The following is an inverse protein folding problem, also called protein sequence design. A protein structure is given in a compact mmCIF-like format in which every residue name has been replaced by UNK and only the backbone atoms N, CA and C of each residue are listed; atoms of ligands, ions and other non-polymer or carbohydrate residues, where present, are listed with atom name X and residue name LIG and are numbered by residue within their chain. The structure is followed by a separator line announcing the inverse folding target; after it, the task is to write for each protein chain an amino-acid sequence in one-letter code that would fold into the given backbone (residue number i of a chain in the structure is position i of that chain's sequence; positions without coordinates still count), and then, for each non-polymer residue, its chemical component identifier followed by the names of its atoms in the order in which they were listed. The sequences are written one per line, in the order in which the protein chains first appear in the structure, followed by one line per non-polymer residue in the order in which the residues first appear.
data_IF_298862568912
#
_entry.id   IF_298862568912
#
_cell.length_a   1.000
_cell.length_b   1.000
_cell.length_c   1.000
_cell.angle_alpha   90.00
_cell.angle_beta   90.00
_cell.angle_gamma   90.00
#
_symmetry.space_group_name_H-M   'P 1'
#
loop_
_entity.id
_entity.type
_entity.pdbx_description
1 polymer ?
#
# COMPACT_ATOMS: atom_id res chain seq x y z
N UNK A 1 0.15 -8.53 -7.23
CA UNK A 1 0.50 -7.60 -6.44
C UNK A 1 0.14 -6.73 -4.96
N UNK A 2 -1.50 -7.78 -4.86
CA UNK A 2 -2.06 -7.23 -3.61
C UNK A 2 -1.04 -7.29 -2.10
N UNK A 3 -0.45 -8.28 -2.52
CA UNK A 3 0.63 -8.64 -1.39
C UNK A 3 1.67 -7.51 -0.68
N UNK A 4 1.82 -6.59 -1.54
CA UNK A 4 2.98 -5.65 -1.79
C UNK A 4 2.33 -4.59 -1.10
N UNK A 5 1.24 -3.98 -0.42
CA UNK A 5 0.14 -3.01 -0.19
C UNK A 5 0.57 -1.62 -1.38
N UNK A 6 1.44 -0.90 -0.69
CA UNK A 6 1.55 0.59 -1.36
C UNK A 6 2.34 0.81 -2.55
N UNK A 7 3.44 -0.53 -2.51
CA UNK A 7 4.48 -0.43 -3.61
C UNK A 7 3.73 -1.54 -5.02
N UNK A 8 2.58 -2.32 -4.17
CA UNK A 8 2.10 -3.06 -5.17
C UNK A 8 0.68 -2.23 -6.13
N UNK A 9 -0.35 -1.67 -5.18
CA UNK A 9 -0.80 -0.61 -5.48
C UNK A 9 -1.57 0.35 -4.16
N UNK A 10 -1.82 1.81 -4.89
CA UNK A 10 -1.61 2.57 -3.81
C UNK A 10 -2.98 2.48 -3.16
N UNK A 11 -4.18 2.01 -3.44
CA UNK A 11 -5.77 1.52 -2.94
C UNK A 11 -5.80 -0.12 -3.39
N UNK A 12 -6.57 -0.63 -1.98
CA UNK A 12 -6.49 -2.27 -2.52
C UNK A 12 -8.20 -2.29 -3.28
N UNK A 13 -7.87 -2.77 -4.35
CA UNK A 13 -9.00 -2.83 -5.18
C UNK A 13 -9.76 -3.98 -4.79
N UNK A 14 -11.30 -4.43 -4.85
CA UNK A 14 -12.23 -5.39 -4.41
C UNK A 14 -12.02 -6.31 -6.10
N UNK A 15 -11.31 -6.49 -6.62
CA UNK A 15 -11.10 -7.30 -7.85
C UNK A 15 -11.89 -8.89 -7.56
N UNK A 16 -12.63 -9.22 -8.68
CA UNK A 16 -13.65 -10.54 -8.30
C UNK A 16 -13.36 -11.45 -9.03
N UNK A 17 -13.66 -13.08 -8.95
CA UNK A 17 -13.80 -13.86 -9.78
C UNK A 17 -15.00 -13.52 -11.45
N UNK A 18 -15.86 -12.58 -10.90
CA UNK A 18 -16.63 -12.50 -11.93
C UNK A 18 -16.45 -11.83 -12.90
N UNK A 19 -15.18 -10.75 -12.77
CA UNK A 19 -14.68 -9.60 -13.40
C UNK A 19 -13.88 -10.79 -14.54
N UNK A 20 -13.19 -11.37 -14.07
CA UNK A 20 -12.50 -12.29 -14.79
C UNK A 20 -13.11 -13.20 -15.59
N UNK A 21 -14.18 -13.74 -14.97
CA UNK A 21 -15.28 -14.82 -15.98
C UNK A 21 -16.26 -13.86 -17.24
N UNK A 22 -16.33 -12.49 -16.68
CA UNK A 22 -16.83 -11.31 -17.72
C UNK A 22 -15.80 -11.32 -18.59
N UNK A 23 -14.31 -11.01 -18.28
CA UNK A 23 -14.00 -10.64 -19.16
C UNK A 23 -13.28 -11.43 -20.11
N UNK A 24 -13.60 -12.91 -19.97
CA UNK A 24 -13.23 -13.90 -20.53
C UNK A 24 -13.87 -14.36 -21.67
N UNK A 25 -15.06 -14.07 -21.44
CA UNK A 25 -16.91 -14.32 -22.15
C UNK A 25 -16.60 -12.93 -23.14
N UNK A 26 -16.09 -11.72 -22.85
CA UNK A 26 -15.97 -10.43 -23.65
C UNK A 26 -14.74 -11.01 -24.87
N UNK A 27 -13.21 -11.49 -24.30
CA UNK A 27 -12.69 -12.00 -25.25
C UNK A 27 -13.27 -13.28 -26.14
N UNK A 28 -13.18 -14.15 -26.05
CA UNK A 28 -14.22 -14.72 -26.50
C UNK A 28 -14.91 -14.02 -27.87
N UNK A 29 -16.23 -13.63 -27.52
CA UNK A 29 -17.01 -13.05 -28.34
C UNK A 29 -15.97 -12.24 -29.55
N UNK A 30 -15.06 -11.28 -28.64
CA UNK A 30 -14.20 -10.29 -29.82
C UNK A 30 -13.44 -11.31 -30.84
N UNK A 31 -12.86 -12.58 -30.06
CA UNK A 31 -11.41 -13.39 -31.11
C UNK A 31 -12.78 -14.29 -32.21
N UNK A 32 -14.09 -14.47 -31.57
CA UNK A 32 -14.50 -15.22 -32.72
C UNK A 32 -15.12 -14.36 -34.20
N UNK A 33 -15.51 -13.43 -33.50
CA UNK A 33 -16.07 -12.29 -34.86
C UNK A 33 -15.02 -11.67 -35.32
N UNK A 34 -13.84 -11.76 -34.97
CA UNK A 34 -12.34 -11.01 -35.77
C UNK A 34 -11.53 -11.95 -36.27
N UNK A 35 -10.65 -11.54 -37.30
CA UNK A 35 -10.19 -12.42 -38.02
C UNK A 35 -8.40 -12.42 -37.43
N UNK A 36 -8.31 -11.03 -36.78
CA UNK A 36 -7.39 -10.50 -36.33
C UNK A 36 -7.59 -9.98 -34.92
N UNK A 37 -6.87 -10.41 -33.75
CA UNK A 37 -6.83 -10.65 -32.26
C UNK A 37 -7.03 -8.31 -32.44
N UNK A 38 -8.08 -8.13 -32.13
CA UNK A 38 -8.10 -6.83 -31.62
C UNK A 38 -7.69 -6.11 -30.65
N UNK A 39 -6.24 -6.11 -30.17
CA UNK A 39 -5.77 -6.04 -28.96
C UNK A 39 -5.98 -4.69 -28.55
N UNK A 40 -5.63 -3.60 -29.23
CA UNK A 40 -6.37 -1.72 -28.65
C UNK A 40 -7.70 -2.00 -27.73
N UNK A 41 -8.56 -2.70 -28.54
CA UNK A 41 -10.22 -2.84 -27.98
C UNK A 41 -10.70 -3.74 -26.67
N UNK A 42 -9.27 -4.53 -26.49
CA UNK A 42 -9.49 -5.61 -25.32
C UNK A 42 -8.92 -4.73 -24.65
N UNK A 43 -7.50 -4.41 -24.61
CA UNK A 43 -6.68 -3.42 -23.82
C UNK A 43 -8.10 -2.23 -23.14
N UNK A 44 -8.52 -1.88 -23.79
CA UNK A 44 -9.62 -0.38 -23.75
C UNK A 44 -10.30 -1.00 -22.54
N UNK A 45 -11.66 -1.83 -23.46
CA UNK A 45 -12.46 -2.74 -22.55
C UNK A 45 -11.83 -3.26 -20.87
N UNK A 46 -10.69 -3.92 -20.93
CA UNK A 46 -10.27 -4.88 -20.09
C UNK A 46 -9.57 -3.80 -18.49
N UNK A 47 -8.74 -3.01 -19.48
CA UNK A 47 -8.48 -1.64 -18.38
C UNK A 47 -8.92 -0.64 -17.87
N UNK A 48 -9.99 0.45 -19.35
CA UNK A 48 -11.13 1.10 -18.83
C UNK A 48 -12.64 0.81 -18.09
N UNK A 49 -13.16 -0.10 -18.58
CA UNK A 49 -14.07 -0.31 -18.69
C UNK A 49 -14.38 -1.56 -17.37
N UNK A 50 -13.49 -2.72 -17.40
CA UNK A 50 -14.16 -3.99 -16.42
C UNK A 50 -13.04 -3.41 -15.25
N UNK A 51 -12.34 -3.83 -15.27
CA UNK A 51 -11.21 -3.41 -14.22
C UNK A 51 -11.21 -1.95 -13.86
N UNK A 52 -11.18 -1.05 -14.74
CA UNK A 52 -11.21 0.44 -14.87
C UNK A 52 -12.10 1.30 -14.15
N UNK A 53 -13.17 0.98 -14.19
CA UNK A 53 -14.27 0.96 -13.28
C UNK A 53 -14.03 1.05 -11.89
N UNK A 54 -13.43 -0.59 -11.17
CA UNK A 54 -12.70 -0.38 -9.88
C UNK A 54 -11.82 0.44 -9.61
N UNK A 55 -10.90 0.74 -10.38
CA UNK A 55 -9.55 1.60 -10.05
C UNK A 55 -10.22 3.13 -10.06
N UNK A 56 -9.82 3.74 -8.82
CA UNK A 56 -10.25 5.13 -8.60
C UNK A 56 -9.04 6.09 -8.79
N UNK A 57 -7.46 4.93 -8.35
CA UNK A 57 -6.69 5.97 -8.35
C UNK A 57 -5.61 6.18 -9.76
N UNK A 58 -5.38 7.24 -10.15
CA UNK A 58 -4.89 7.38 -11.50
C UNK A 58 -3.72 6.95 -11.75
N UNK A 59 -2.55 6.53 -10.83
CA UNK A 59 -1.13 5.63 -10.80
C UNK A 59 -1.72 4.33 -11.18
N UNK A 60 -2.69 4.29 -10.10
CA UNK A 60 -2.54 2.45 -9.76
C UNK A 60 -3.77 2.15 -11.46
N UNK A 61 -4.29 3.06 -12.23
CA UNK A 61 -4.84 3.15 -13.95
C UNK A 61 -3.76 3.11 -14.80
N UNK A 62 -2.78 3.54 -14.73
CA UNK A 62 -1.48 3.67 -15.85
C UNK A 62 -1.16 2.24 -14.76
N UNK A 63 -0.50 1.94 -14.01
CA UNK A 63 -0.28 0.64 -13.23
C UNK A 63 -0.71 -0.07 -14.76
N UNK A 64 -2.84 -0.44 -14.36
CA UNK A 64 -3.13 -1.55 -15.10
C UNK A 64 -3.31 -1.34 -16.60
N UNK A 65 -2.75 -0.29 -17.29
CA UNK A 65 -2.93 -0.19 -18.70
C UNK A 65 -1.17 -0.03 -19.02
N UNK A 66 -0.27 -0.39 -18.34
CA UNK A 66 1.01 -0.92 -18.93
C UNK A 66 1.36 -2.22 -18.82
N UNK A 67 0.13 -3.13 -17.50
CA UNK A 67 0.44 -4.38 -17.53
C UNK A 67 -0.33 -4.94 -18.52
N UNK A 68 -1.53 -4.00 -19.25
CA UNK A 68 -2.01 -5.24 -20.05
C UNK A 68 -1.30 -4.54 -21.58
N UNK A 69 -0.66 -3.42 -21.83
CA UNK A 69 -0.11 -3.08 -23.06
C UNK A 69 1.44 -4.48 -22.62
N UNK A 70 2.27 -4.59 -21.77
CA UNK A 70 3.24 -5.87 -21.65
C UNK A 70 3.11 -7.42 -22.21
N UNK A 71 1.39 -7.49 -21.30
CA UNK A 71 0.99 -8.42 -21.72
C UNK A 71 0.05 -9.40 -22.60
N UNK A 72 -0.46 -8.15 -23.66
CA UNK A 72 -1.37 -8.27 -24.90
C UNK A 72 -0.56 -7.63 -25.99
N UNK A 73 -0.59 -8.43 -26.69
CA UNK A 73 0.46 -8.10 -27.87
C UNK A 73 0.37 -9.40 -28.30
N UNK A 74 1.05 -9.64 -30.05
CA UNK A 74 1.02 -10.82 -30.72
C UNK A 74 2.36 -11.60 -30.43
N UNK A 75 3.59 -11.40 -29.58
CA UNK A 75 4.66 -11.82 -29.15
C UNK A 75 3.81 -13.11 -28.12
N UNK A 76 3.25 -12.56 -26.98
CA UNK A 76 2.24 -13.80 -26.82
C UNK A 76 2.01 -14.86 -27.02
N UNK A 77 1.07 -14.93 -28.50
CA UNK A 77 0.98 -15.82 -29.68
C UNK A 77 2.19 -16.69 -29.91
N UNK A 78 3.05 -15.97 -30.56
CA UNK A 78 4.80 -16.78 -30.84
C UNK A 78 5.17 -17.42 -29.81
N UNK A 79 5.37 -16.62 -28.54
CA UNK A 79 6.00 -17.25 -27.32
C UNK A 79 6.75 -16.07 -26.85
N UNK A 80 6.27 -16.16 -25.57
CA UNK A 80 6.97 -15.00 -25.05
C UNK A 80 7.23 -15.29 -23.19
N UNK A 81 8.17 -14.78 -22.63
CA UNK A 81 8.39 -15.03 -21.42
C UNK A 81 7.95 -13.99 -20.46
N UNK A 82 6.82 -14.60 -19.90
CA UNK A 82 5.61 -13.89 -18.78
C UNK A 82 6.80 -13.47 -17.84
N UNK A 83 7.33 -13.97 -17.09
CA UNK A 83 8.34 -13.46 -16.20
C UNK A 83 9.42 -14.08 -16.21
N UNK A 84 10.88 -13.72 -15.65
CA UNK A 84 11.79 -14.58 -15.63
C UNK A 84 11.74 -15.95 -14.96
N UNK A 85 12.40 -17.16 -15.81
CA UNK A 85 11.78 -18.71 -15.75
C UNK A 85 10.28 -19.19 -16.14
N UNK A 86 9.60 -18.70 -16.44
CA UNK A 86 8.44 -19.04 -16.81
C UNK A 86 7.76 -18.30 -18.53
N UNK A 87 8.16 -19.28 -19.23
CA UNK A 87 7.80 -18.77 -20.82
C UNK A 87 6.09 -19.22 -21.06
N UNK A 88 5.76 -18.70 -22.01
CA UNK A 88 4.41 -19.26 -22.10
C UNK A 88 4.24 -20.74 -22.49
N UNK A 89 3.13 -21.24 -22.44
CA UNK A 89 3.16 -22.71 -23.09
C UNK A 89 3.50 -22.52 -24.42
N UNK A 90 3.23 -23.78 -24.60
CA UNK A 90 3.28 -24.52 -26.62
C UNK A 90 1.80 -23.46 -27.19
N UNK A 91 2.22 -23.41 -28.51
CA UNK A 91 1.38 -22.57 -29.32
C UNK A 91 0.01 -23.79 -29.04
N UNK A 92 -1.24 -22.65 -28.79
CA UNK A 92 -2.62 -23.46 -28.39
C UNK A 92 -2.46 -24.79 -27.98
N UNK A 93 -2.36 -24.83 -26.57
CA UNK A 93 -2.21 -25.47 -25.43
C UNK A 93 -3.42 -25.91 -25.15
N UNK A 94 -3.74 -27.04 -24.57
CA UNK A 94 -4.87 -28.12 -24.19
C UNK A 94 -5.34 -27.39 -22.57
N UNK A 95 -6.40 -26.87 -22.06
CA UNK A 95 -6.56 -26.79 -20.48
C UNK A 95 -5.44 -27.93 -19.98
N UNK A 96 -5.47 -28.93 -20.09
CA UNK A 96 -4.39 -29.90 -19.48
C UNK A 96 -3.04 -29.37 -19.89
N UNK A 97 -2.51 -29.16 -20.95
CA UNK A 97 -0.88 -28.79 -20.64
C UNK A 97 -0.86 -27.52 -20.67
N UNK A 98 -1.78 -26.73 -20.35
CA UNK A 98 -1.41 -25.07 -19.30
C UNK A 98 -1.39 -25.47 -18.10
N UNK A 99 -2.36 -26.43 -17.35
CA UNK A 99 -2.44 -27.48 -15.88
C UNK A 99 -0.92 -27.79 -15.96
N UNK A 100 -0.41 -28.74 -16.45
CA UNK A 100 0.75 -29.64 -16.28
C UNK A 100 1.96 -28.68 -16.52
N UNK A 101 1.83 -27.63 -17.69
CA UNK A 101 3.10 -26.39 -17.36
C UNK A 101 2.93 -25.54 -16.20
N UNK A 102 2.04 -25.00 -16.03
CA UNK A 102 1.92 -24.42 -14.53
C UNK A 102 2.24 -25.27 -12.93
N UNK A 103 2.20 -26.63 -13.12
CA UNK A 103 2.64 -27.23 -12.38
C UNK A 103 4.25 -27.51 -12.06
N UNK A 104 5.11 -27.87 -13.19
CA UNK A 104 5.64 -28.29 -13.56
C UNK A 104 7.04 -27.01 -13.57
N UNK A 105 6.68 -25.74 -13.93
CA UNK A 105 7.66 -25.09 -14.75
C UNK A 105 7.50 -23.66 -13.35
N UNK A 106 6.40 -23.39 -13.29
CA UNK A 106 5.92 -22.29 -12.28
C UNK A 106 7.36 -22.04 -11.08
N UNK A 107 7.66 -20.98 -10.86
CA UNK A 107 9.13 -21.22 -10.04
C UNK A 107 8.49 -20.41 -8.54
N UNK A 108 8.72 -20.35 -7.54
CA UNK A 108 8.74 -20.25 -6.06
C UNK A 108 8.28 -18.56 -6.78
N UNK A 109 6.95 -18.09 -5.61
CA UNK A 109 6.85 -16.87 -6.26
C UNK A 109 7.75 -15.27 -5.85
N UNK A 110 8.00 -14.55 -6.64
CA UNK A 110 8.98 -13.63 -6.18
C UNK A 110 8.22 -12.42 -6.79
N UNK A 111 8.99 -11.24 -6.26
CA UNK A 111 8.19 -9.63 -6.66
C UNK A 111 8.83 -9.78 -7.98
N UNK A 112 9.67 -10.03 -8.79
CA UNK A 112 10.06 -10.13 -10.45
C UNK A 112 8.86 -10.70 -11.22
N UNK A 113 8.12 -11.68 -10.77
CA UNK A 113 7.03 -12.32 -11.26
C UNK A 113 5.56 -11.26 -11.28
N UNK A 114 5.76 -10.45 -10.38
CA UNK A 114 4.70 -9.43 -10.61
C UNK A 114 5.48 -8.26 -11.51
N UNK A 115 6.70 -8.25 -11.99
CA UNK A 115 6.87 -6.71 -12.56
C UNK A 115 7.31 -5.82 -11.55
N UNK A 116 7.77 -6.27 -10.13
CA UNK A 116 8.62 -5.02 -9.10
C UNK A 116 10.16 -6.18 -8.93
N UNK A 117 10.64 -4.45 -8.62
CA UNK A 117 12.28 -5.03 -8.27
C UNK A 117 12.34 -6.24 -7.14
N UNK A 118 13.42 -6.47 -6.64
CA UNK A 118 13.57 -8.20 -6.00
C UNK A 118 13.33 -7.58 -4.49
N UNK A 119 13.74 -5.78 -4.21
CA UNK A 119 13.92 -5.77 -2.87
C UNK A 119 12.30 -5.06 -2.54
N UNK A 120 11.20 -5.18 -3.08
CA UNK A 120 10.12 -5.22 -2.80
C UNK A 120 9.83 -6.67 -1.52
N UNK A 121 10.59 -7.85 -1.82
CA UNK A 121 10.31 -8.78 -0.83
C UNK A 121 10.49 -8.87 0.74
N UNK A 122 11.64 -7.56 0.35
CA UNK A 122 12.64 -7.25 1.86
C UNK A 122 11.17 -6.84 3.26
N UNK A 123 10.33 -5.09 2.14
CA UNK A 123 9.57 -4.50 2.99
C UNK A 123 8.57 -5.91 2.99
N UNK A 124 8.02 -7.02 2.23
CA UNK A 124 7.17 -7.86 2.67
C UNK A 124 7.54 -8.73 4.06
N UNK A 125 8.70 -9.03 3.53
CA UNK A 125 9.00 -10.13 5.02
C UNK A 125 8.88 -9.23 6.42
N UNK A 126 9.55 -8.11 6.34
CA UNK A 126 9.39 -7.09 7.30
C UNK A 126 8.46 -6.97 7.90
N UNK A 127 7.26 -6.76 7.34
CA UNK A 127 6.03 -6.38 7.54
C UNK A 127 5.25 -8.00 8.05
N UNK A 128 5.79 -9.26 7.32
CA UNK A 128 5.37 -10.62 7.97
C UNK A 128 5.61 -10.40 9.33
N UNK A 129 7.09 -10.40 9.55
CA UNK A 129 7.77 -9.88 11.07
C UNK A 129 7.00 -9.68 11.68
N UNK A 130 7.10 -8.69 11.70
CA UNK A 130 6.24 -7.74 12.68
C UNK A 130 4.91 -8.04 13.03
N UNK A 131 3.92 -8.43 12.05
CA UNK A 131 3.04 -9.66 12.23
C UNK A 131 3.06 -10.26 13.28
N UNK A 132 4.31 -11.27 12.74
CA UNK A 132 4.39 -12.73 14.33
C UNK A 132 4.68 -12.06 15.21
N UNK A 133 5.78 -11.20 15.60
CA UNK A 133 5.96 -10.18 16.76
C UNK A 133 4.96 -9.61 17.37
N UNK A 134 3.96 -8.96 16.72
CA UNK A 134 3.00 -8.56 17.29
C UNK A 134 2.07 -9.73 17.74
N UNK A 135 1.28 -10.76 16.93
CA UNK A 135 0.73 -11.71 17.63
C UNK A 135 1.52 -12.67 18.60
N UNK A 136 2.49 -12.94 18.86
CA UNK A 136 3.22 -13.25 19.83
C UNK A 136 3.30 -12.58 20.97
N UNK A 137 3.26 -11.34 21.18
CA UNK A 137 2.92 -10.38 22.20
C UNK A 137 1.74 -10.31 22.94
N UNK A 138 0.80 -10.53 21.69
CA UNK A 138 -0.71 -10.88 22.05
C UNK A 138 -0.73 -11.74 22.77
N UNK A 139 -0.07 -13.07 22.26
CA UNK A 139 -0.53 -14.37 23.20
C UNK A 139 0.23 -14.27 24.75
N UNK A 140 1.39 -13.32 24.77
CA UNK A 140 2.20 -13.62 26.15
C UNK A 140 1.34 -13.65 26.62
N UNK A 141 1.19 -14.59 28.38
CA UNK A 141 0.41 -14.50 29.45
C UNK A 141 0.79 -13.04 29.76
N UNK A 142 -0.19 -11.79 30.35
CA UNK A 142 0.16 -10.65 30.69
C UNK A 142 0.29 -10.92 32.20
N UNK A 143 -0.01 -12.26 33.11
CA UNK A 143 0.00 -12.12 34.66
C UNK A 143 1.37 -12.98 34.74
N UNK A 144 2.58 -13.45 34.15
CA UNK A 144 3.50 -14.01 34.24
C UNK A 144 4.71 -13.78 33.63
N UNK A 145 5.22 -12.29 34.90
CA UNK A 145 6.68 -12.05 34.59
C UNK A 145 6.53 -11.57 35.87
N UNK A 146 8.21 -11.94 36.52
CA UNK A 146 8.42 -11.85 38.02
C UNK A 146 8.85 -9.68 37.94
N UNK A 147 8.51 -9.70 39.09
CA UNK A 147 8.51 -8.36 40.07
C UNK A 147 10.24 -7.37 40.06
N UNK A 148 10.81 -7.60 38.62
CA UNK A 148 11.92 -6.91 39.12
C UNK A 148 12.17 -5.91 37.62
N UNK A 149 11.13 -5.35 37.73
CA UNK A 149 10.98 -3.85 36.45
C UNK A 149 10.36 -3.08 36.76
N UNK A 150 10.74 -1.76 36.00
CA UNK A 150 9.27 -0.62 36.67
C UNK A 150 7.80 -1.31 36.26
N UNK A 151 7.13 -0.76 36.90
CA UNK A 151 6.27 -0.64 36.67
C UNK A 151 5.03 0.13 35.53
N UNK A 152 3.95 -1.01 35.06
CA UNK A 152 3.48 -0.13 33.92
C UNK A 152 3.29 1.96 33.56
N UNK A 153 3.00 1.55 35.03
CA UNK A 153 2.59 3.26 35.62
C UNK A 153 3.54 4.07 35.23
N UNK A 154 5.62 3.51 36.56
CA UNK A 154 6.52 4.11 36.18
C UNK A 154 7.00 4.68 34.66
N UNK A 155 6.68 3.26 33.67
CA UNK A 155 6.87 3.19 32.41
C UNK A 155 7.00 4.33 31.72
N UNK A 156 4.94 4.44 31.92
CA UNK A 156 4.27 5.49 31.27
C UNK A 156 4.27 6.68 31.87
N UNK A 157 5.08 6.93 32.68
CA UNK A 157 5.04 8.35 33.59
C UNK A 157 6.88 8.62 33.33
N UNK A 158 7.97 7.75 33.10
CA UNK A 158 8.81 8.26 32.55
C UNK A 158 8.92 8.59 30.86
N UNK A 159 7.95 7.81 30.14
CA UNK A 159 7.51 8.37 29.04
C UNK A 159 6.89 9.63 28.62
N UNK A 160 5.97 9.93 29.36
CA UNK A 160 4.91 11.00 29.56
C UNK A 160 5.87 12.19 29.35
N UNK A 161 7.23 11.88 31.16
CA UNK A 161 8.39 13.47 30.58
C UNK A 161 8.96 13.80 30.33
N UNK A 162 9.55 12.31 28.95
CA UNK A 162 10.68 12.45 28.01
C UNK A 162 9.60 13.29 27.27
N UNK A 163 8.12 12.95 27.04
CA UNK A 163 7.75 13.42 25.98
C UNK A 163 7.49 14.71 25.62
N UNK A 164 7.41 15.79 27.39
CA UNK A 164 7.00 16.66 27.76
C UNK A 164 8.25 17.43 27.55
N UNK A 165 9.33 16.75 28.04
CA UNK A 165 10.22 18.02 27.96
C UNK A 165 11.23 17.90 26.34
N UNK A 166 10.37 17.02 25.38
CA UNK A 166 10.98 17.52 24.06
C UNK A 166 9.67 18.09 23.26
N UNK A 167 8.87 18.87 24.00
CA UNK A 167 7.95 19.16 23.72
C UNK A 167 8.63 21.07 23.09
N UNK A 168 8.51 21.00 22.13
CA UNK A 168 8.92 22.77 21.83
C UNK A 168 7.89 23.87 22.63
N UNK A 169 8.39 24.87 22.50
CA UNK A 169 7.97 26.06 23.18
C UNK A 169 6.85 26.78 22.34
N UNK A 170 5.55 27.13 22.64
CA UNK A 170 4.47 27.62 21.88
C UNK A 170 5.20 29.06 21.17
N UNK A 171 5.52 29.17 19.84
CA UNK A 171 5.67 30.03 19.48
C UNK A 171 4.90 31.51 19.73
N UNK A 172 5.62 32.70 19.67
CA UNK A 172 4.75 33.89 19.81
C UNK A 172 4.15 34.42 18.55
N UNK A 173 2.91 34.06 18.23
CA UNK A 173 2.43 34.27 17.07
C UNK A 173 2.32 35.71 16.34
N UNK A 174 2.19 36.34 18.15
CA UNK A 174 2.19 38.02 17.61
C UNK A 174 3.45 38.87 17.23
N UNK A 175 4.89 37.83 17.94
CA UNK A 175 6.36 38.37 17.08
C UNK A 175 6.24 37.98 15.81
N UNK A 176 5.27 37.01 15.00
CA UNK A 176 5.94 36.54 13.71
C UNK A 176 5.08 37.27 13.35
N UNK A 177 3.85 37.79 13.32
CA UNK A 177 3.45 38.62 12.81
C UNK A 177 3.83 40.06 11.87
N UNK A 178 4.32 40.56 13.89
CA UNK A 178 5.00 42.13 13.44
C UNK A 178 6.46 41.63 12.59
N UNK A 179 6.90 40.62 12.53
CA UNK A 179 8.28 40.73 11.56
C UNK A 179 7.80 40.45 10.08
N UNK A 180 6.29 40.13 9.70
CA UNK A 180 5.71 40.08 8.22
C UNK A 180 5.70 41.42 7.62
N UNK A 181 6.65 41.57 6.81
CA UNK A 181 6.70 43.19 6.18
C UNK A 181 5.57 43.14 4.98
N UNK A 182 5.33 41.99 3.92
CA UNK A 182 4.52 42.12 3.03
C UNK A 182 4.03 40.21 3.23
N UNK A 183 2.53 40.59 2.77
CA UNK A 183 1.79 39.91 2.56
C UNK A 183 1.27 39.41 1.57
N UNK A 184 2.19 37.77 1.21
CA UNK A 184 1.70 37.19 -0.12
C UNK A 184 1.00 36.10 0.17
N UNK A 185 0.25 35.42 -0.99
CA UNK A 185 -0.60 34.45 -0.40
C UNK A 185 0.65 33.25 0.18
N UNK A 186 1.75 32.99 0.20
CA UNK A 186 2.26 31.77 0.47
C UNK A 186 2.55 32.42 2.41
N UNK A 187 3.00 33.57 3.01
CA UNK A 187 3.21 34.30 3.64
C UNK A 187 1.99 34.06 4.38
N UNK A 188 0.95 34.27 4.32
CA UNK A 188 -0.48 34.00 4.78
C UNK A 188 -0.84 32.62 5.53
N UNK A 189 -0.13 31.63 3.97
CA UNK A 189 -0.70 29.58 4.04
C UNK A 189 0.52 29.56 5.12
N UNK A 190 1.59 30.25 5.34
CA UNK A 190 2.87 29.60 6.37
C UNK A 190 1.95 30.27 7.94
N UNK A 191 1.61 31.59 8.10
CA UNK A 191 0.61 32.07 9.11
C UNK A 191 -0.02 30.49 9.68
N UNK A 192 -0.98 30.61 8.44
CA UNK A 192 -1.88 29.73 9.09
C UNK A 192 -1.75 28.35 9.14
N UNK A 193 -0.76 27.92 8.83
CA UNK A 193 -0.04 26.26 9.33
C UNK A 193 0.67 26.67 10.54
N UNK A 194 1.46 27.88 11.34
CA UNK A 194 1.60 28.17 12.23
C UNK A 194 0.36 28.41 13.20
N UNK A 195 -0.60 28.85 13.07
CA UNK A 195 -1.71 28.90 14.11
C UNK A 195 -2.51 27.32 14.33
N UNK A 196 -2.16 26.48 13.18
CA UNK A 196 -2.94 25.25 13.14
C UNK A 196 -1.69 24.17 13.61
N UNK A 197 -0.45 24.68 13.88
CA UNK A 197 0.35 23.85 14.89
C UNK A 197 0.26 24.25 16.16
N UNK A 198 -0.07 25.45 16.24
CA UNK A 198 0.15 25.79 18.03
C UNK A 198 -1.25 25.48 18.45
N UNK A 199 -2.62 25.47 17.77
CA UNK A 199 -3.71 24.72 18.38
C UNK A 199 -3.54 23.27 18.93
N UNK A 200 -2.95 22.64 17.40
CA UNK A 200 -2.49 21.27 17.90
C UNK A 200 -1.36 20.80 19.45
N UNK A 201 -0.74 21.86 19.03
CA UNK A 201 0.58 21.74 20.28
C UNK A 201 0.16 21.88 21.84
N UNK A 202 -1.20 23.16 21.68
CA UNK A 202 -1.75 23.48 22.47
C UNK A 202 -2.84 22.22 23.16
N UNK A 203 -3.21 21.44 22.25
CA UNK A 203 -4.05 20.15 22.68
C UNK A 203 -3.44 19.28 23.25
N UNK A 204 -1.86 18.50 22.64
CA UNK A 204 -1.42 17.65 22.67
C UNK A 204 -0.63 18.08 24.59
N UNK A 205 -0.03 19.04 24.68
CA UNK A 205 0.12 19.93 25.95
C UNK A 205 -0.72 19.81 26.87
N UNK A 206 -2.07 19.86 26.61
CA UNK A 206 -3.14 19.59 27.99
C UNK A 206 -3.55 17.99 27.96
N UNK A 207 -3.39 17.28 26.64
CA UNK A 207 -3.77 16.02 26.63
C UNK A 207 -2.78 15.07 27.68
N UNK A 208 -1.59 15.98 27.46
CA UNK A 208 -0.98 14.64 28.43
C UNK A 208 -0.49 15.33 29.90
N UNK A 209 -0.90 16.99 29.79
CA UNK A 209 -1.12 17.30 31.41
C UNK A 209 -2.33 16.78 32.25
N UNK A 210 -3.30 16.13 31.44
CA UNK A 210 -4.54 15.63 31.77
C UNK A 210 -4.13 14.27 32.19
N UNK A 211 -2.91 13.16 31.25
CA UNK A 211 -2.45 12.30 31.63
C UNK A 211 -1.32 11.98 32.68
N UNK A 212 -0.91 13.07 33.01
CA UNK A 212 0.08 13.42 34.22
C UNK A 212 -0.97 13.45 35.46
N UNK A 213 -2.30 13.86 35.92
CA UNK A 213 -3.25 13.89 36.65
C UNK A 213 -4.00 12.69 37.21
N UNK A 214 -4.44 12.17 35.68
CA UNK A 214 -4.81 10.86 36.01
C UNK A 214 -3.50 9.81 36.40
N UNK A 215 -2.76 9.54 35.94
CA UNK A 215 -1.58 8.97 36.85
C UNK A 215 -1.18 8.95 38.20
N UNK A 216 -1.30 10.56 38.57
CA UNK A 216 -1.06 10.24 39.80
C UNK A 216 -2.45 10.26 40.63
N UNK A 217 -3.73 9.87 40.15
CA UNK A 217 -5.36 9.84 40.48
C UNK A 217 -5.69 11.06 41.29
N UNK A 218 -5.51 12.09 40.41
CA UNK A 218 -5.81 13.81 40.66
C UNK A 218 -7.25 13.62 39.47
#
# INVERSE_FOLDING_TARGET
RKKFGPQGWNRSYPFNQGDLVSCAQVALNYLESNPKVPWDDLKYIFGEIMYGGHITDAFDRRLAAAYLDTYMHDELLEGFEIFPGFPTPSAQPTVKEIIEHIQTIMPQETPVAYGMHPNAEIGFRMKQADGMFLNIRELQPRSGGGTVGMSVTERAKACLDEITEKMPDVFDFVEIIERVEERSPFVNVFLQEIERCMELMAELSRSLAELDLGLKGD
#
